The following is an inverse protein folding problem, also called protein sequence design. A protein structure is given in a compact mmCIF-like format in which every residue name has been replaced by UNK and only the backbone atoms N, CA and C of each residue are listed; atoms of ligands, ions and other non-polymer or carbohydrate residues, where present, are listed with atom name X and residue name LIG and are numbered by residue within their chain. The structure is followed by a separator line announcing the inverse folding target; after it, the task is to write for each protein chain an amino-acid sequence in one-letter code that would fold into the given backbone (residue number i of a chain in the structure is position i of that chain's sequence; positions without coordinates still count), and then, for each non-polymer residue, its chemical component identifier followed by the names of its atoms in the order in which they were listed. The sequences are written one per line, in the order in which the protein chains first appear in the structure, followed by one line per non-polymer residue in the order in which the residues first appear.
data_IF_067346478869
#
_entry.id   IF_067346478869
#
_cell.length_a   1.000
_cell.length_b   1.000
_cell.length_c   1.000
_cell.angle_alpha   90.00
_cell.angle_beta   90.00
_cell.angle_gamma   90.00
#
_symmetry.space_group_name_H-M   'P 1'
#
loop_
_entity.id
_entity.type
_entity.pdbx_description
1 polymer ?
#
# COMPACT_ATOMS: atom_id res chain seq x y z
N UNK A 1 -9.67 29.45 34.30
CA UNK A 1 -10.58 29.33 32.95
C UNK A 1 -10.41 27.57 32.58
N UNK A 2 -11.57 26.89 32.76
CA UNK A 2 -11.20 25.24 32.29
C UNK A 2 -10.84 25.23 30.79
N UNK A 3 -10.12 24.14 30.52
CA UNK A 3 -9.74 23.53 29.33
C UNK A 3 -10.81 22.47 28.74
N UNK A 4 -11.24 23.00 27.71
CA UNK A 4 -12.54 21.78 26.80
C UNK A 4 -11.71 20.50 26.80
N UNK A 5 -13.00 19.33 27.71
CA UNK A 5 -12.66 18.34 27.16
C UNK A 5 -13.26 17.64 26.38
N UNK A 6 -12.08 17.28 25.18
CA UNK A 6 -12.87 16.50 23.94
C UNK A 6 -12.63 15.41 24.41
N UNK A 7 -14.26 14.65 24.00
CA UNK A 7 -14.26 13.49 23.93
C UNK A 7 -13.25 12.29 23.75
N UNK A 8 -12.73 11.05 24.58
CA UNK A 8 -12.11 9.93 24.22
C UNK A 8 -12.80 9.52 22.80
N UNK A 9 -12.39 9.36 21.58
CA UNK A 9 -12.64 9.11 20.84
C UNK A 9 -11.84 7.64 20.40
N UNK A 10 -11.93 6.80 20.90
CA UNK A 10 -10.92 5.62 20.58
C UNK A 10 -11.76 5.05 18.89
N UNK A 11 -11.50 5.11 17.93
CA UNK A 11 -11.74 4.54 16.92
C UNK A 11 -11.45 3.26 16.96
N UNK A 12 -12.28 2.72 16.72
CA UNK A 12 -12.33 0.71 16.87
C UNK A 12 -11.95 0.29 15.50
N UNK A 13 -10.81 0.85 14.38
CA UNK A 13 -10.06 0.24 13.60
C UNK A 13 -10.06 -1.32 13.69
N UNK A 14 -11.00 -2.04 13.34
CA UNK A 14 -10.04 -3.32 13.79
C UNK A 14 -9.88 -3.57 12.20
N UNK A 15 -8.44 -3.51 12.07
CA UNK A 15 -8.12 -3.93 10.40
C UNK A 15 -6.71 -4.87 10.55
N UNK A 16 -6.78 -6.39 10.13
CA UNK A 16 -5.98 -7.51 10.47
C UNK A 16 -4.64 -7.26 9.41
N UNK A 17 -3.80 -7.47 9.82
CA UNK A 17 -2.57 -7.48 9.45
C UNK A 17 -2.15 -7.37 7.27
N UNK A 18 -3.22 -8.63 6.97
CA UNK A 18 -3.24 -8.84 5.66
C UNK A 18 -4.16 -8.23 5.04
N UNK A 19 -5.28 -7.30 5.44
CA UNK A 19 -6.16 -6.23 4.62
C UNK A 19 -5.38 -5.34 5.07
N UNK A 20 -4.70 -4.62 5.90
CA UNK A 20 -3.88 -3.60 6.06
C UNK A 20 -3.00 -3.66 4.72
N UNK A 21 -2.26 -5.03 4.02
CA UNK A 21 -1.21 -5.09 3.16
C UNK A 21 -1.89 -4.52 1.85
N UNK A 22 -3.42 -5.15 1.58
CA UNK A 22 -4.11 -5.08 0.30
C UNK A 22 -4.66 -3.37 0.21
N UNK A 23 -4.81 -3.04 1.52
CA UNK A 23 -4.93 -1.36 1.40
C UNK A 23 -3.98 -0.32 0.97
N UNK A 24 -2.42 -0.78 1.37
CA UNK A 24 -1.83 -0.62 0.83
C UNK A 24 -1.07 -0.88 -0.63
N UNK A 25 -1.67 -1.73 -0.90
CA UNK A 25 -1.61 -2.29 -2.26
C UNK A 25 -2.21 -1.23 -3.21
N UNK A 26 -3.51 -1.12 -3.04
CA UNK A 26 -4.86 -0.59 -3.20
C UNK A 26 -4.35 0.70 -3.61
N UNK A 27 -3.42 1.20 -2.43
CA UNK A 27 -2.76 3.00 -2.27
C UNK A 27 -1.91 2.97 -3.25
N UNK A 28 -1.11 2.33 -3.47
CA UNK A 28 0.25 2.19 -4.73
C UNK A 28 -0.59 1.95 -6.12
N UNK A 29 -1.42 1.34 -6.36
CA UNK A 29 -2.57 1.04 -7.30
C UNK A 29 -3.06 2.37 -7.63
N UNK A 30 -3.62 3.55 -6.67
CA UNK A 30 -4.38 4.68 -6.91
C UNK A 30 -3.67 5.80 -7.45
N UNK A 31 -2.07 5.76 -6.86
CA UNK A 31 -1.19 6.50 -7.03
C UNK A 31 -0.95 6.51 -8.74
N UNK A 32 -0.12 4.81 -9.07
CA UNK A 32 0.08 4.33 -10.48
C UNK A 32 -1.04 5.07 -11.08
N UNK A 33 -2.57 4.96 -11.08
CA UNK A 33 -3.80 5.34 -12.22
C UNK A 33 -3.78 6.74 -12.44
N UNK A 34 -3.46 7.57 -11.16
CA UNK A 34 -3.52 9.34 -11.07
C UNK A 34 -2.01 9.65 -12.02
N UNK A 35 -1.02 8.58 -12.04
CA UNK A 35 0.38 9.46 -12.74
C UNK A 35 -0.03 8.67 -14.32
N UNK A 36 -0.71 7.73 -14.66
CA UNK A 36 -0.87 7.25 -16.19
C UNK A 36 -2.16 8.76 -16.72
N UNK A 37 -3.11 9.04 -15.85
CA UNK A 37 -3.60 10.22 -16.53
C UNK A 37 -3.18 11.79 -16.90
N UNK A 38 -2.16 11.12 -15.67
CA UNK A 38 -1.17 12.91 -15.90
C UNK A 38 -0.36 12.60 -17.44
N UNK A 39 0.07 11.51 -17.71
CA UNK A 39 1.26 10.81 -18.75
C UNK A 39 -0.07 11.32 -20.14
N UNK A 40 -1.29 10.50 -19.80
CA UNK A 40 -2.36 11.09 -20.77
C UNK A 40 -2.66 12.43 -21.34
N UNK A 41 -2.50 13.21 -19.89
CA UNK A 41 -2.86 14.62 -20.26
C UNK A 41 -1.74 15.50 -20.89
N UNK A 42 -0.71 14.55 -20.72
CA UNK A 42 0.87 15.70 -21.37
C UNK A 42 0.39 15.42 -22.76
N UNK A 43 0.52 14.18 -23.00
CA UNK A 43 0.09 13.55 -24.70
C UNK A 43 -0.92 14.44 -25.29
N UNK A 44 -2.05 14.39 -24.86
CA UNK A 44 -3.60 15.61 -25.09
C UNK A 44 -2.85 16.96 -25.58
N UNK A 45 -2.20 17.09 -24.48
CA UNK A 45 -1.59 18.29 -24.29
C UNK A 45 -0.56 18.92 -26.05
N UNK A 46 0.41 17.89 -26.00
CA UNK A 46 1.50 17.41 -27.22
C UNK A 46 0.50 17.54 -28.19
N UNK A 47 -0.39 16.80 -28.64
CA UNK A 47 -1.53 16.29 -30.03
C UNK A 47 -2.31 17.62 -29.83
N UNK A 48 -2.84 18.14 -28.78
CA UNK A 48 -3.82 19.72 -28.98
C UNK A 48 -2.59 21.17 -30.05
N UNK A 49 -1.69 20.91 -28.88
CA UNK A 49 -0.30 22.10 -29.33
C UNK A 49 -0.01 21.58 -31.16
N UNK A 50 -0.15 20.49 -31.26
CA UNK A 50 0.83 19.96 -32.95
C UNK A 50 -0.19 20.37 -34.06
N UNK A 51 -1.70 20.68 -33.70
CA UNK A 51 -3.03 20.67 -34.24
C UNK A 51 -3.17 21.73 -35.01
N UNK A 52 -2.23 22.75 -34.30
CA UNK A 52 -1.93 24.44 -34.46
C UNK A 52 -0.76 24.69 -35.20
N UNK A 53 -1.06 25.35 -36.45
CA UNK A 53 0.66 25.28 -37.02
C UNK A 53 0.75 26.79 -36.92
N UNK A 54 0.15 27.58 -35.78
CA UNK A 54 0.55 29.33 -35.78
C UNK A 54 1.41 29.28 -34.33
N UNK A 55 2.70 28.47 -34.36
CA UNK A 55 3.52 28.47 -32.99
C UNK A 55 5.12 28.82 -33.90
N UNK A 56 5.77 29.05 -33.30
CA UNK A 56 7.41 29.73 -33.21
C UNK A 56 8.22 28.50 -32.45
N UNK A 57 9.49 28.55 -33.32
CA UNK A 57 10.16 27.58 -33.02
C UNK A 57 10.41 27.30 -31.43
N UNK A 58 10.23 28.51 -30.71
CA UNK A 58 10.54 28.82 -29.26
C UNK A 58 9.18 28.59 -28.67
N UNK A 59 8.50 27.92 -28.84
CA UNK A 59 7.16 27.59 -28.37
C UNK A 59 7.05 26.00 -28.37
N UNK A 60 8.06 25.64 -29.52
CA UNK A 60 7.78 24.17 -29.34
C UNK A 60 9.13 23.53 -28.58
N UNK A 61 10.08 24.59 -28.43
CA UNK A 61 11.25 24.24 -27.24
C UNK A 61 10.80 24.25 -25.73
N UNK A 62 9.92 25.24 -25.33
CA UNK A 62 9.53 25.55 -24.23
C UNK A 62 8.23 24.34 -23.96
N UNK A 63 7.61 23.93 -25.15
CA UNK A 63 6.72 22.77 -25.01
C UNK A 63 7.48 21.72 -24.50
N UNK A 64 8.56 21.38 -25.66
CA UNK A 64 9.22 19.93 -25.10
C UNK A 64 9.62 19.75 -23.37
N UNK A 65 10.42 21.04 -23.53
CA UNK A 65 11.13 21.03 -22.11
C UNK A 65 10.18 20.86 -20.50
N UNK A 66 8.99 21.41 -21.18
CA UNK A 66 7.85 21.82 -20.50
C UNK A 66 7.84 19.96 -19.94
N UNK A 67 6.97 19.28 -20.69
CA UNK A 67 6.69 17.68 -21.13
C UNK A 67 8.23 17.06 -20.30
N UNK A 68 9.19 17.42 -20.90
CA UNK A 68 10.10 16.31 -20.27
C UNK A 68 10.52 16.77 -18.91
N UNK A 69 10.28 18.19 -18.48
CA UNK A 69 10.19 18.38 -17.10
C UNK A 69 9.24 17.06 -16.14
N UNK A 70 8.12 17.14 -16.63
CA UNK A 70 6.73 16.13 -16.30
C UNK A 70 7.62 15.04 -16.49
N UNK A 71 7.82 14.14 -17.39
CA UNK A 71 8.31 12.88 -17.55
C UNK A 71 9.38 12.85 -16.27
N UNK A 72 10.48 13.64 -16.27
CA UNK A 72 11.36 13.26 -15.41
C UNK A 72 10.89 13.49 -13.85
N UNK A 73 9.78 14.18 -13.48
CA UNK A 73 9.16 13.90 -12.55
C UNK A 73 8.44 12.68 -12.07
N UNK A 74 7.67 12.51 -12.99
CA UNK A 74 6.51 11.24 -13.20
C UNK A 74 7.83 9.81 -12.73
N UNK A 75 8.98 9.97 -13.43
CA UNK A 75 10.02 9.02 -12.70
C UNK A 75 10.61 8.95 -11.82
N UNK A 76 11.17 10.02 -11.17
CA UNK A 76 10.92 10.29 -9.64
C UNK A 76 10.08 9.36 -8.66
N UNK A 77 9.00 9.93 -9.08
CA UNK A 77 7.74 9.27 -8.37
C UNK A 77 7.65 7.53 -8.94
N UNK A 78 7.79 6.92 -9.93
CA UNK A 78 7.53 5.83 -10.07
C UNK A 78 8.88 4.97 -9.59
N UNK A 79 10.21 5.58 -9.05
CA UNK A 79 11.15 5.00 -7.80
C UNK A 79 10.49 5.05 -6.77
N UNK A 80 10.10 6.12 -6.28
CA UNK A 80 9.38 6.02 -5.08
C UNK A 80 7.98 5.02 -4.93
N UNK A 81 6.86 4.87 -6.09
CA UNK A 81 6.41 3.76 -5.72
C UNK A 81 6.80 2.19 -6.22
N UNK A 82 8.04 2.12 -6.28
CA UNK A 82 8.49 0.72 -6.54
C UNK A 82 9.37 0.53 -5.14
N UNK A 83 9.83 1.66 -4.67
CA UNK A 83 10.37 1.43 -3.52
C UNK A 83 9.27 0.99 -1.97
N UNK A 84 7.89 1.60 -2.19
CA UNK A 84 7.01 1.39 -1.46
C UNK A 84 6.51 0.01 -1.74
N UNK A 85 6.67 -0.32 -2.92
CA UNK A 85 5.55 -1.55 -3.32
C UNK A 85 6.93 -2.93 -3.23
N UNK A 86 7.98 -3.06 -2.81
CA UNK A 86 8.84 -3.62 -2.35
C UNK A 86 8.51 -3.75 -0.86
N UNK A 87 8.87 -2.72 -0.13
CA UNK A 87 9.02 -2.39 1.50
C UNK A 87 7.26 -3.39 1.97
N UNK A 88 6.28 -3.42 0.95
CA UNK A 88 5.05 -3.90 0.91
C UNK A 88 5.03 -5.14 0.89
N UNK A 89 5.89 -5.73 -0.42
CA UNK A 89 6.24 -7.18 -0.45
C UNK A 89 6.56 -7.99 0.58
N UNK A 90 7.61 -7.11 0.88
CA UNK A 90 8.22 -8.07 2.00
C UNK A 90 7.58 -7.96 3.57
N UNK A 91 6.10 -7.28 3.34
CA UNK A 91 5.08 -7.19 4.50
C UNK A 91 4.28 -8.35 4.26
N UNK A 92 4.27 -8.51 3.11
CA UNK A 92 3.38 -9.50 2.74
C UNK A 92 3.96 -11.00 2.65
N UNK A 93 5.20 -11.09 2.49
CA UNK A 93 5.64 -12.63 3.09
C UNK A 93 5.29 -12.78 4.30
N UNK A 94 5.37 -11.86 5.25
CA UNK A 94 5.41 -12.34 6.51
C UNK A 94 3.77 -12.80 6.92
N UNK A 95 3.08 -12.82 5.73
CA UNK A 95 1.52 -12.57 6.71
C UNK A 95 0.74 -14.08 5.98
N UNK A 96 1.90 -15.09 5.96
CA UNK A 96 1.69 -16.66 6.20
C UNK A 96 1.68 -17.05 7.74
N UNK A 97 0.34 -17.26 7.85
CA UNK A 97 -0.26 -17.98 9.19
C UNK A 97 -1.09 -19.59 8.19
N UNK A 98 -0.11 -20.42 8.03
CA UNK A 98 -0.32 -21.68 7.35
C UNK A 98 -0.19 -22.34 8.14
N UNK A 99 -1.94 -22.44 8.93
CA UNK A 99 -2.12 -23.79 9.69
C UNK A 99 -2.77 -25.19 9.63
N UNK A 100 -1.59 -25.57 8.54
CA UNK A 100 -1.88 -27.39 8.02
C UNK A 100 -1.23 -28.17 8.61
N UNK A 101 -2.02 -28.42 9.59
CA UNK A 101 -2.51 -30.02 10.18
C UNK A 101 -3.44 -29.80 11.58
N UNK A 102 -4.85 -29.44 11.41
CA UNK A 102 -6.05 -29.93 11.76
C UNK A 102 -7.28 -30.20 11.36
N UNK A 103 -8.11 -31.24 11.09
CA UNK A 103 -9.12 -31.60 10.44
C UNK A 103 -10.03 -30.64 10.92
N UNK A 104 -10.16 -29.87 11.31
CA UNK A 104 -11.10 -28.76 12.06
C UNK A 104 -11.61 -27.41 11.03
N UNK A 105 -13.03 -27.35 10.19
CA UNK A 105 -13.31 -26.23 9.38
C UNK A 105 -12.34 -24.70 10.25
N UNK A 106 -12.50 -24.10 9.46
CA UNK A 106 -11.67 -22.67 9.60
C UNK A 106 -12.81 -21.68 10.38
N UNK A 107 -12.22 -21.80 11.92
CA UNK A 107 -12.96 -20.60 12.38
C UNK A 107 -11.27 -19.50 12.78
N UNK A 108 -11.78 -18.74 11.99
CA UNK A 108 -10.86 -17.06 12.03
C UNK A 108 -9.95 -17.55 13.59
N UNK A 109 -9.13 -17.84 13.29
CA UNK A 109 -8.06 -17.88 14.44
C UNK A 109 -7.38 -16.64 14.63
N UNK A 110 -7.35 -15.65 15.40
CA UNK A 110 -6.31 -14.68 15.98
C UNK A 110 -4.93 -15.01 15.84
N UNK A 111 -3.96 -14.61 14.94
CA UNK A 111 -3.18 -14.83 14.94
C UNK A 111 -2.28 -13.65 15.64
N UNK A 112 -2.00 -13.51 17.00
CA UNK A 112 -0.95 -12.62 17.16
C UNK A 112 0.64 -13.13 17.02
N UNK A 113 0.76 -12.02 16.22
CA UNK A 113 2.37 -11.80 16.21
C UNK A 113 3.29 -11.81 17.43
N UNK A 114 3.94 -12.60 18.25
CA UNK A 114 4.86 -11.94 19.41
C UNK A 114 6.96 -12.20 18.66
N UNK A 115 6.60 -10.58 18.45
CA UNK A 115 7.87 -10.18 17.99
C UNK A 115 9.14 -10.53 19.15
N UNK A 116 10.22 -10.82 19.43
CA UNK A 116 10.77 -11.45 20.12
C UNK A 116 12.16 -10.72 19.11
N UNK A 117 12.51 -9.30 19.77
CA UNK A 117 13.69 -8.11 19.66
C UNK A 117 15.16 -9.20 19.98
N UNK A 118 15.23 -10.33 20.59
CA UNK A 118 16.94 -10.71 20.81
C UNK A 118 16.94 -12.01 19.39
N UNK A 119 15.79 -12.04 18.86
CA UNK A 119 16.05 -13.51 17.94
C UNK A 119 14.94 -13.30 16.48
N UNK A 120 15.39 -12.32 15.46
CA UNK A 120 14.21 -11.79 14.39
C UNK A 120 14.40 -12.58 13.38
N UNK A 121 14.92 -14.00 13.13
CA UNK A 121 14.40 -15.13 13.04
C UNK A 121 13.76 -16.06 12.88
N UNK A 122 13.39 -16.30 13.99
CA UNK A 122 12.82 -17.36 14.91
C UNK A 122 10.76 -16.62 15.53
N UNK A 123 10.40 -16.30 14.11
CA UNK A 123 8.97 -15.85 14.17
C UNK A 123 7.88 -16.72 14.43
N UNK A 124 7.91 -17.72 15.73
CA UNK A 124 7.05 -18.78 15.86
C UNK A 124 5.39 -18.48 16.40
N UNK A 125 5.23 -19.07 14.88
CA UNK A 125 3.50 -18.78 15.60
C UNK A 125 3.08 -20.07 16.39
N UNK A 126 2.53 -19.77 17.57
CA UNK A 126 2.26 -20.72 18.59
C UNK A 126 0.54 -20.44 18.59
N UNK A 127 -0.05 -21.50 17.76
CA UNK A 127 -1.45 -21.40 17.77
C UNK A 127 -1.81 -22.19 19.21
N UNK A 128 -2.12 -21.33 20.30
CA UNK A 128 -2.80 -21.76 21.16
C UNK A 128 -4.09 -22.50 20.87
N UNK A 129 -4.10 -23.74 20.97
CA UNK A 129 -5.73 -24.04 21.36
C UNK A 129 -6.28 -23.47 22.52
N UNK A 130 -7.32 -22.81 22.42
CA UNK A 130 -8.28 -23.04 23.58
C UNK A 130 -9.25 -24.53 23.61
N UNK A 131 -8.48 -25.40 24.45
CA UNK A 131 -9.58 -26.51 24.56
C UNK A 131 -9.76 -26.27 26.27
N UNK A 132 -10.93 -25.39 26.12
CA UNK A 132 -11.50 -25.78 27.21
C UNK A 132 -12.31 -26.99 27.53
N UNK A 133 -11.54 -28.05 28.34
CA UNK A 133 -12.53 -28.80 28.92
C UNK A 133 -13.88 -29.41 28.78
N UNK A 134 -14.10 -30.25 28.46
CA UNK A 134 -15.52 -30.65 28.83
C UNK A 134 -14.93 -32.56 28.98
N UNK A 135 -15.42 -32.90 29.86
CA UNK A 135 -14.65 -34.11 30.24
C UNK A 135 -15.63 -35.63 29.75
N UNK A 136 -14.89 -36.48 28.95
CA UNK A 136 -15.39 -37.59 29.31
C UNK A 136 -15.92 -38.61 30.52
N UNK A 137 -17.32 -38.98 31.01
CA UNK A 137 -17.57 -39.77 31.42
C UNK A 137 -19.52 -39.46 31.77
#
# INVERSE_FOLDING_TARGET
MSMPTIPDITPIVSLTRCETIELLLSSIALEEIGLSHILNAEGEKLQAFLKNHDHCLDDYLLLNHSVNQTLRTIVKSQMLLQFKLEDVADLDDRCECTCEKSKHKPKKADCHNFYDPLRPEDNHHDCKDHNHHREKK
#
